data_IF_114749489858
#
_entry.id   IF_114749489858
#
_cell.length_a   1.000
_cell.length_b   1.000
_cell.length_c   1.000
_cell.angle_alpha   90.00
_cell.angle_beta   90.00
_cell.angle_gamma   90.00
#
_symmetry.space_group_name_H-M   'P 1'
#
loop_
_entity.id
_entity.type
_entity.pdbx_description
1 polymer ?
#
# COMPACT_ATOMS: atom_id res chain seq x y z
N UNK A 1 0.18 -14.71 -16.45
CA UNK A 1 -0.28 -15.41 -15.14
C UNK A 1 -0.07 -16.75 -14.96
N UNK A 2 -0.16 -17.51 -15.52
CA UNK A 2 0.95 -19.02 -14.63
C UNK A 2 2.21 -19.15 -14.59
N UNK A 3 3.33 -18.06 -15.73
CA UNK A 3 4.57 -18.13 -15.25
C UNK A 3 4.97 -17.32 -14.04
N UNK A 4 3.84 -16.04 -13.74
CA UNK A 4 4.07 -15.67 -12.73
C UNK A 4 3.62 -16.28 -11.12
N UNK A 5 2.96 -17.14 -11.22
CA UNK A 5 2.21 -17.95 -10.41
C UNK A 5 3.00 -19.11 -9.74
N UNK A 6 4.20 -19.62 -10.66
CA UNK A 6 5.56 -20.55 -10.90
C UNK A 6 6.19 -19.87 -10.15
N UNK A 7 6.85 -18.20 -10.58
CA UNK A 7 7.88 -18.11 -9.60
C UNK A 7 7.47 -17.82 -8.77
N UNK A 8 6.79 -16.74 -8.31
CA UNK A 8 6.08 -16.45 -6.61
C UNK A 8 5.30 -17.48 -6.11
N UNK A 9 4.54 -18.42 -6.54
CA UNK A 9 4.26 -19.31 -5.71
C UNK A 9 2.55 -18.48 -5.55
N UNK A 10 2.02 -17.71 -6.26
CA UNK A 10 0.70 -17.01 -6.32
C UNK A 10 -0.01 -17.28 -7.08
N UNK A 11 -1.03 -17.95 -7.29
CA UNK A 11 -2.26 -18.02 -8.23
C UNK A 11 -3.00 -17.10 -8.29
N UNK A 12 -2.36 -15.77 -9.20
CA UNK A 12 -3.09 -15.25 -9.61
C UNK A 12 -4.56 -15.00 -10.35
N UNK A 13 -4.93 -15.72 -10.58
CA UNK A 13 -6.47 -16.15 -11.70
C UNK A 13 -7.40 -16.35 -10.21
N UNK A 14 -7.37 -16.28 -9.43
CA UNK A 14 -8.65 -16.13 -8.21
C UNK A 14 -7.93 -15.40 -7.10
N UNK A 15 -8.97 -15.03 -6.01
CA UNK A 15 -9.01 -14.12 -4.77
C UNK A 15 -7.72 -14.57 -4.13
N UNK A 16 -7.01 -13.47 -3.29
CA UNK A 16 -6.19 -13.78 -2.26
C UNK A 16 -6.35 -14.69 -1.15
N UNK A 17 -5.82 -15.73 -0.72
CA UNK A 17 -6.63 -16.45 0.18
C UNK A 17 -6.07 -16.04 1.67
N UNK A 18 -4.70 -15.20 1.61
CA UNK A 18 -3.70 -14.82 3.19
C UNK A 18 -3.76 -13.10 2.67
N UNK A 19 -2.61 -12.82 4.10
CA UNK A 19 -2.13 -11.61 4.06
C UNK A 19 -1.14 -11.20 2.81
N UNK A 20 -0.09 -12.49 2.88
CA UNK A 20 1.31 -11.88 1.88
C UNK A 20 1.11 -12.30 0.53
N UNK A 21 -0.27 -13.24 0.18
CA UNK A 21 -1.12 -13.00 -0.98
C UNK A 21 -1.69 -11.90 -1.60
N UNK A 22 -2.80 -10.91 -0.54
CA UNK A 22 -3.09 -9.55 -1.06
C UNK A 22 -2.24 -8.68 -1.06
N UNK A 23 -1.30 -8.82 -0.33
CA UNK A 23 -0.36 -7.92 -0.32
C UNK A 23 0.17 -7.79 -1.74
N UNK A 24 0.78 -8.92 -2.55
CA UNK A 24 1.44 -9.51 -3.26
C UNK A 24 0.21 -9.28 -4.55
N UNK A 25 -1.03 -9.02 -4.85
CA UNK A 25 -1.94 -8.78 -5.46
C UNK A 25 -1.91 -7.89 -5.60
N UNK A 26 -1.94 -6.71 -4.45
CA UNK A 26 -2.39 -5.02 -4.60
C UNK A 26 -1.10 -4.32 -5.33
N UNK A 27 -0.01 -4.96 -5.26
CA UNK A 27 1.27 -4.29 -6.11
C UNK A 27 0.94 -5.10 -7.53
N UNK A 28 0.77 -6.34 -7.82
CA UNK A 28 0.57 -6.56 -9.07
C UNK A 28 -0.56 -5.38 -10.06
N UNK A 29 -1.68 -5.29 -9.18
CA UNK A 29 -2.59 -4.98 -9.76
C UNK A 29 -2.02 -3.42 -10.29
N UNK A 30 -0.91 -2.30 -8.84
CA UNK A 30 -0.43 -1.46 -9.27
C UNK A 30 -0.04 -1.20 -10.51
N UNK A 31 0.78 -2.17 -10.58
CA UNK A 31 2.15 -2.25 -11.25
C UNK A 31 1.13 -2.18 -13.23
N UNK A 32 0.20 -3.72 -12.53
CA UNK A 32 -0.22 -3.03 -14.42
C UNK A 32 -1.30 -2.29 -14.23
N UNK A 33 -1.16 -1.08 -13.33
CA UNK A 33 -2.13 -0.16 -13.54
C UNK A 33 -0.95 1.06 -13.92
N UNK A 34 0.22 1.03 -13.29
CA UNK A 34 0.74 2.12 -13.91
C UNK A 34 1.50 2.02 -15.55
N UNK A 35 2.06 0.76 -15.71
CA UNK A 35 1.71 0.28 -16.75
C UNK A 35 1.16 0.33 -18.14
N UNK A 36 -0.57 0.23 -17.63
CA UNK A 36 -1.50 1.04 -18.94
C UNK A 36 -1.17 2.48 -18.55
N UNK A 37 -1.59 3.02 -17.16
CA UNK A 37 -1.70 4.45 -17.63
C UNK A 37 -0.19 5.23 -18.33
N UNK A 38 1.08 5.17 -18.43
CA UNK A 38 2.24 4.92 -18.75
C UNK A 38 2.28 6.86 -18.49
N UNK A 39 1.94 7.04 -17.44
CA UNK A 39 1.62 8.75 -17.35
C UNK A 39 2.76 9.14 -16.31
N UNK A 40 1.84 10.34 -15.31
CA UNK A 40 3.28 10.68 -14.35
C UNK A 40 2.46 10.31 -12.74
N UNK A 41 1.52 10.64 -12.55
CA UNK A 41 0.97 9.89 -11.43
C UNK A 41 -0.35 9.29 -11.23
N UNK A 42 0.26 8.20 -10.33
CA UNK A 42 -0.60 6.73 -9.90
C UNK A 42 -0.83 6.73 -8.37
N UNK A 43 -1.99 7.26 -7.95
CA UNK A 43 -2.46 7.14 -6.59
C UNK A 43 -2.62 5.37 -6.32
N UNK A 44 -2.43 4.83 -5.08
CA UNK A 44 -2.44 3.42 -4.50
C UNK A 44 -4.33 3.65 -4.21
N UNK A 45 -4.25 4.90 -3.79
CA UNK A 45 -5.12 5.21 -2.70
C UNK A 45 -5.77 4.18 -1.50
N UNK A 46 -6.89 4.21 -0.57
CA UNK A 46 -6.82 3.69 0.82
C UNK A 46 -6.59 2.15 0.73
N UNK A 47 -5.63 1.36 1.06
CA UNK A 47 -5.61 0.44 0.99
C UNK A 47 -5.74 -0.62 2.37
N UNK A 48 -5.02 0.29 3.49
CA UNK A 48 -5.01 -0.20 4.84
C UNK A 48 -6.38 -0.95 5.28
N UNK A 49 -7.89 -0.43 5.41
CA UNK A 49 -8.40 -0.97 5.33
C UNK A 49 -8.84 -2.10 4.47
N UNK A 50 -8.83 -2.72 3.41
CA UNK A 50 -8.88 -3.81 2.48
C UNK A 50 -7.56 -4.65 3.20
N UNK A 51 -6.07 -4.43 3.40
CA UNK A 51 -5.45 -5.50 3.35
C UNK A 51 -5.38 -5.61 5.47
N UNK A 52 -5.95 -4.83 6.07
CA UNK A 52 -6.37 -5.23 7.44
C UNK A 52 -7.77 -6.58 7.62
N UNK A 53 -8.43 -6.75 6.30
CA UNK A 53 -9.26 -8.11 6.29
C UNK A 53 -8.36 -9.06 6.46
N UNK A 54 -7.48 -9.16 5.25
CA UNK A 54 -6.82 -10.17 5.71
C UNK A 54 -5.57 -10.45 6.64
N UNK A 55 -4.97 -9.17 7.36
CA UNK A 55 -4.24 -9.38 8.57
C UNK A 55 -4.77 -9.57 9.59
N UNK A 56 -6.02 -9.26 10.10
CA UNK A 56 -6.45 -10.00 10.84
C UNK A 56 -7.07 -11.04 11.17
N UNK A 57 -7.64 -11.22 9.82
CA UNK A 57 -8.16 -12.65 9.92
C UNK A 57 -6.55 -13.62 10.30
N UNK A 58 -5.95 -13.67 9.54
CA UNK A 58 -4.50 -14.38 9.23
C UNK A 58 -4.00 -14.67 11.01
N UNK A 59 -3.70 -13.40 11.70
CA UNK A 59 -3.52 -13.30 13.07
C UNK A 59 -4.24 -13.96 13.73
N UNK A 60 -5.54 -13.84 13.48
CA UNK A 60 -6.32 -14.74 14.21
C UNK A 60 -6.29 -16.24 14.43
N UNK A 61 -5.84 -16.65 13.69
CA UNK A 61 -5.76 -18.06 12.91
C UNK A 61 -4.08 -18.70 13.39
N UNK A 62 -3.31 -17.37 14.12
CA UNK A 62 -1.89 -17.57 13.90
C UNK A 62 -1.02 -18.42 12.95
N UNK A 63 -1.51 -17.13 11.81
CA UNK A 63 -0.80 -17.75 10.34
C UNK A 63 0.34 -17.38 10.43
N UNK A 64 0.05 -15.60 10.72
CA UNK A 64 0.88 -15.00 10.89
C UNK A 64 1.13 -13.93 11.81
N UNK A 65 2.14 -13.56 12.60
CA UNK A 65 2.59 -12.43 13.71
C UNK A 65 1.96 -11.22 13.22
N UNK A 66 2.35 -10.35 14.36
CA UNK A 66 2.19 -8.91 13.96
C UNK A 66 3.41 -8.29 13.18
N UNK A 67 4.36 -8.64 14.13
CA UNK A 67 5.90 -8.27 13.26
C UNK A 67 5.68 -8.76 11.71
N UNK A 68 5.69 -9.98 11.53
CA UNK A 68 5.50 -10.29 9.70
C UNK A 68 4.36 -9.65 9.45
N UNK A 69 3.81 -8.77 9.71
CA UNK A 69 2.40 -7.96 9.22
C UNK A 69 3.16 -6.61 9.01
N UNK A 70 3.53 -6.56 9.54
CA UNK A 70 4.70 -5.12 9.50
C UNK A 70 5.42 -5.17 8.59
N UNK A 71 5.99 -6.00 8.25
CA UNK A 71 7.47 -6.49 7.14
C UNK A 71 6.53 -6.20 6.15
N UNK A 72 5.38 -7.05 5.94
CA UNK A 72 4.59 -6.80 4.72
C UNK A 72 3.84 -5.44 4.33
N UNK A 73 4.12 -4.67 4.95
CA UNK A 73 3.73 -3.17 4.67
C UNK A 73 4.91 -2.67 4.61
N UNK A 74 5.68 -3.04 5.13
CA UNK A 74 7.34 -2.30 4.90
C UNK A 74 7.54 -2.07 3.52
N UNK A 75 7.77 -3.58 3.43
CA UNK A 75 8.22 -3.62 1.72
C UNK A 75 7.16 -3.71 0.61
N UNK A 76 6.08 -3.72 0.76
CA UNK A 76 4.88 -2.73 0.35
C UNK A 76 5.55 -1.63 -0.17
N UNK A 77 5.44 -0.69 0.97
CA UNK A 77 5.95 0.56 0.74
C UNK A 77 7.75 0.86 0.14
N UNK A 78 8.23 -0.24 0.26
CA UNK A 78 9.32 0.25 0.01
C UNK A 78 9.56 -0.21 -1.59
N UNK A 79 8.78 -1.35 -2.03
CA UNK A 79 8.16 -1.52 -3.43
C UNK A 79 7.69 -0.19 -4.33
N UNK A 80 6.80 0.63 -3.39
CA UNK A 80 6.41 1.87 -4.29
C UNK A 80 7.50 3.04 -4.57
N UNK A 81 8.60 2.90 -3.42
CA UNK A 81 9.61 3.76 -3.51
C UNK A 81 10.59 2.94 -4.65
N UNK A 82 10.45 1.92 -5.04
CA UNK A 82 11.65 1.72 -6.28
C UNK A 82 10.96 1.61 -7.22
N UNK A 83 9.61 1.36 -7.46
CA UNK A 83 8.76 1.75 -9.16
C UNK A 83 9.01 2.74 -9.46
N UNK A 84 9.28 2.52 -10.42
CA UNK A 84 9.83 3.86 -11.63
C UNK A 84 9.00 3.88 -13.23
N UNK A 85 8.67 4.95 -13.68
CA UNK A 85 8.16 5.00 -15.45
C UNK A 85 9.46 5.14 -15.72
N UNK A 86 9.32 4.53 -17.06
CA UNK A 86 10.46 4.56 -17.97
C UNK A 86 10.02 5.78 -18.88
N UNK A 87 10.64 7.26 -18.69
CA UNK A 87 10.46 7.68 -19.62
C UNK A 87 11.89 8.46 -20.88
N UNK A 88 11.40 9.15 -21.16
CA UNK A 88 12.73 9.98 -22.47
C UNK A 88 13.05 11.09 -21.58
N UNK A 89 14.30 11.13 -21.49
CA UNK A 89 15.33 11.82 -21.07
C UNK A 89 15.02 13.59 -20.73
N UNK A 90 14.20 13.80 -21.46
CA UNK A 90 13.84 15.66 -21.29
C UNK A 90 12.91 15.48 -20.47
N UNK A 91 11.46 14.43 -20.60
CA UNK A 91 10.48 14.35 -19.75
C UNK A 91 11.47 14.17 -17.89
N UNK A 92 12.46 12.99 -17.95
CA UNK A 92 12.92 12.84 -16.57
C UNK A 92 14.08 14.11 -16.28
N UNK A 93 14.48 14.88 -17.01
CA UNK A 93 14.70 16.59 -16.77
C UNK A 93 14.13 17.03 -15.80
N UNK A 94 12.70 17.84 -16.71
CA UNK A 94 11.67 18.08 -15.96
C UNK A 94 11.10 17.84 -15.23
N UNK A 95 11.17 16.48 -14.73
CA UNK A 95 10.62 16.27 -13.49
C UNK A 95 11.53 15.39 -12.69
N UNK A 96 12.84 15.39 -12.50
CA UNK A 96 14.22 15.51 -11.65
C UNK A 96 13.64 14.07 -11.58
N UNK A 97 13.44 13.05 -12.79
CA UNK A 97 13.49 11.80 -12.51
C UNK A 97 12.51 10.73 -12.72
N UNK A 98 12.29 9.52 -12.39
CA UNK A 98 11.28 9.05 -12.79
C UNK A 98 10.15 8.58 -11.94
N UNK A 99 9.97 9.44 -11.07
CA UNK A 99 9.07 8.96 -9.56
C UNK A 99 7.70 8.78 -10.33
N UNK A 100 6.68 7.97 -9.67
CA UNK A 100 5.40 6.86 -10.00
C UNK A 100 4.53 8.28 -9.47
N UNK A 101 4.94 8.91 -8.60
CA UNK A 101 4.15 9.84 -7.45
C UNK A 101 2.96 9.11 -6.97
N UNK A 102 3.25 8.16 -6.18
CA UNK A 102 2.35 7.25 -5.57
C UNK A 102 1.56 8.03 -4.49
N UNK A 103 0.47 8.12 -4.51
CA UNK A 103 -0.31 8.70 -2.85
C UNK A 103 -1.08 7.06 -2.45
N UNK A 104 -0.62 7.16 -1.15
CA UNK A 104 -1.29 5.76 0.00
C UNK A 104 -2.08 6.74 0.87
N UNK A 105 -3.28 6.32 0.93
CA UNK A 105 -4.35 6.92 1.74
C UNK A 105 -4.62 6.06 3.29
N UNK A 106 -4.28 6.77 3.82
CA UNK A 106 -4.81 6.11 5.27
C UNK A 106 -5.64 6.98 6.20
N UNK A 107 -6.42 6.32 7.10
CA UNK A 107 -7.71 6.72 7.83
C UNK A 107 -9.19 6.77 7.42
N UNK A 108 -9.96 7.70 7.42
CA UNK A 108 -10.82 8.57 6.79
C UNK A 108 -12.54 7.90 6.93
N UNK A 109 -13.32 8.67 6.52
CA UNK A 109 -14.55 7.72 6.91
C UNK A 109 -14.84 7.28 5.66
N UNK A 110 -16.46 6.63 6.19
CA UNK A 110 -17.00 5.35 4.75
C UNK A 110 -17.93 6.82 4.68
N UNK A 111 -18.96 6.39 3.15
CA UNK A 111 -19.91 7.13 2.61
C UNK A 111 -21.10 6.97 3.78
N UNK A 112 -21.07 6.58 5.23
CA UNK A 112 -22.23 6.27 5.76
C UNK A 112 -21.67 6.96 6.73
N UNK A 113 -20.74 7.36 6.83
CA UNK A 113 -20.33 8.56 7.88
C UNK A 113 -19.34 7.50 9.12
N UNK A 114 -19.35 6.53 9.11
CA UNK A 114 -18.41 5.47 9.92
C UNK A 114 -16.84 6.16 10.02
N UNK A 115 -16.02 5.92 10.74
CA UNK A 115 -14.72 5.83 11.11
C UNK A 115 -14.42 4.71 10.31
N UNK A 116 -13.06 4.86 9.22
CA UNK A 116 -13.01 3.27 8.28
C UNK A 116 -11.13 2.88 8.91
N UNK A 117 -10.96 3.83 10.31
CA UNK A 117 -9.76 3.84 10.97
C UNK A 117 -9.85 1.81 11.34
N UNK A 118 -8.46 1.34 10.77
CA UNK A 118 -7.78 0.29 11.28
C UNK A 118 -6.71 -0.03 11.64
N UNK A 119 -6.21 -1.32 12.54
CA UNK A 119 -5.13 -1.21 12.78
C UNK A 119 -3.91 -0.96 11.98
N UNK A 120 -4.15 -1.23 10.76
CA UNK A 120 -3.23 -1.24 9.17
C UNK A 120 -3.11 0.23 8.82
N UNK A 121 -3.79 1.38 9.64
CA UNK A 121 -3.10 2.89 9.41
C UNK A 121 -1.85 2.88 9.90
N UNK A 122 -2.35 2.55 11.33
CA UNK A 122 -0.92 2.71 12.37
C UNK A 122 0.37 1.91 11.87
N UNK A 123 0.00 0.82 11.46
CA UNK A 123 1.04 0.00 10.74
C UNK A 123 1.64 0.47 9.51
N UNK A 124 0.74 1.27 8.41
CA UNK A 124 1.84 2.37 7.53
C UNK A 124 2.37 3.44 7.66
N UNK A 125 1.71 4.14 9.19
CA UNK A 125 2.37 5.33 9.87
C UNK A 125 3.83 4.98 10.26
N UNK A 126 3.52 3.49 10.91
CA UNK A 126 4.98 3.39 11.63
C UNK A 126 5.84 3.03 10.55
N UNK A 127 5.66 2.41 9.74
CA UNK A 127 6.48 1.78 8.33
C UNK A 127 6.97 3.02 7.65
N UNK A 128 7.14 4.62 8.23
CA UNK A 128 7.75 5.75 7.80
C UNK A 128 9.00 6.19 9.08
N UNK A 129 8.84 5.66 10.19
CA UNK A 129 9.64 5.29 11.35
C UNK A 129 10.55 4.17 10.81
N UNK A 130 10.21 3.37 10.65
CA UNK A 130 11.03 1.90 10.08
C UNK A 130 11.80 2.23 8.85
N UNK A 131 11.03 3.03 7.79
CA UNK A 131 12.23 2.90 6.55
C UNK A 131 12.85 4.65 6.37
N UNK A 132 12.19 5.32 7.12
CA UNK A 132 12.92 6.70 6.86
C UNK A 132 12.10 7.55 5.99
N UNK A 133 12.42 8.68 6.02
CA UNK A 133 11.61 10.12 4.80
C UNK A 133 12.08 9.24 3.36
N UNK A 134 11.21 9.85 2.88
CA UNK A 134 11.35 9.35 0.97
C UNK A 134 9.99 10.28 0.37
N UNK A 135 10.47 10.62 -0.46
CA UNK A 135 9.71 11.34 -1.58
C UNK A 135 8.31 10.56 -2.08
N UNK A 136 8.51 9.11 -1.88
CA UNK A 136 7.02 8.57 -2.07
C UNK A 136 7.23 7.37 -1.44
N UNK A 137 6.00 6.73 -0.59
CA UNK A 137 4.52 6.97 -1.57
C UNK A 137 4.24 8.30 -0.48
N UNK A 138 3.65 9.09 -1.30
CA UNK A 138 3.32 9.99 -0.32
C UNK A 138 2.21 9.59 0.48
N UNK A 139 2.23 9.56 2.06
CA UNK A 139 1.33 8.97 2.76
C UNK A 139 0.00 10.28 3.47
N UNK A 140 -1.19 10.28 2.80
CA UNK A 140 -2.21 10.92 2.88
C UNK A 140 -3.05 10.73 4.09
N UNK A 141 -3.09 11.36 5.15
CA UNK A 141 -3.98 11.13 6.35
C UNK A 141 -5.20 11.96 6.01
N UNK A 142 -6.46 10.86 5.84
CA UNK A 142 -8.31 11.42 5.25
C UNK A 142 -8.31 12.04 6.52
N UNK A 143 -8.18 13.40 6.55
CA UNK A 143 -8.86 13.72 8.47
C UNK A 143 -10.32 13.95 8.23
N UNK A 144 -10.66 13.58 9.80
CA UNK A 144 -12.22 13.72 10.11
C UNK A 144 -12.14 14.40 11.69
N UNK A 145 -13.07 15.01 11.99
CA UNK A 145 -13.64 15.11 13.61
C UNK A 145 -13.80 14.22 13.91
N UNK A 146 -14.09 13.09 13.59
CA UNK A 146 -14.96 11.97 13.91
C UNK A 146 -13.88 10.44 13.84
N UNK A 147 -12.82 11.21 13.69
CA UNK A 147 -11.69 9.80 13.95
C UNK A 147 -11.34 9.50 15.09
N UNK A 148 -11.03 8.37 16.00
CA UNK A 148 -10.85 8.25 16.79
C UNK A 148 -9.24 8.99 17.56
N UNK A 149 -9.24 9.75 18.66
CA UNK A 149 -8.62 10.36 18.79
C UNK A 149 -6.91 9.23 19.21
N UNK A 150 -6.89 8.49 19.56
CA UNK A 150 -5.38 7.84 19.39
C UNK A 150 -4.51 7.66 17.69
N UNK A 151 -5.57 7.81 16.56
CA UNK A 151 -5.02 7.75 15.68
C UNK A 151 -4.87 9.60 15.67
N UNK A 152 -5.49 10.10 15.83
CA UNK A 152 -4.97 11.88 15.80
C UNK A 152 -3.97 12.01 16.49
N UNK A 153 -3.59 11.36 17.67
CA UNK A 153 -2.84 11.63 18.41
C UNK A 153 -1.18 10.79 17.91
N UNK A 154 -1.37 9.99 17.09
CA UNK A 154 -0.12 9.22 16.74
C UNK A 154 -0.15 9.41 15.20
N UNK A 155 -0.45 10.57 14.63
CA UNK A 155 -0.43 10.84 13.05
C UNK A 155 0.29 12.36 13.13
#
# INVERSE_FOLDING_TARGET
MKKLAEIYGYDISRPATNAKEAVQWLYFGYLAAIKTQNGAAMSVGRVSTFLDIYFERDLKKGIITEQEVQELVDHFTMKLRMVKFARIPSYNQLFSGDPVWATLDVAGTGVDGRSMVTKSDFRFLHTLENMGPAPEPNLTVLYSSRLPEALKDYA
#
